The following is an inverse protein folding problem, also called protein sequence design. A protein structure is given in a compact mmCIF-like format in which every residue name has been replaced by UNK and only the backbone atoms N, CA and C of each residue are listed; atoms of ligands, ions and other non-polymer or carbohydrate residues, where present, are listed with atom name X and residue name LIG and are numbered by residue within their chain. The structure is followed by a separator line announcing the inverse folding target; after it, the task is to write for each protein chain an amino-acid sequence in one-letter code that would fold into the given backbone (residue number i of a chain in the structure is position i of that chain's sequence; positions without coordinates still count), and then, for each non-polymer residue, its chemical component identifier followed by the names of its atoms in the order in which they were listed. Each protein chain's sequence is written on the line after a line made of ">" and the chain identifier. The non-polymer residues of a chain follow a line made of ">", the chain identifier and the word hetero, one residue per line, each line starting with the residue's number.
data_IF_977654316456
#
_entry.id   IF_977654316456
#
_cell.length_a   1.000
_cell.length_b   1.000
_cell.length_c   1.000
_cell.angle_alpha   90.00
_cell.angle_beta   90.00
_cell.angle_gamma   90.00
#
_symmetry.space_group_name_H-M   'P 1'
#
loop_
_entity.id
_entity.type
_entity.pdbx_description
1 polymer ?
#
# COMPACT_ATOMS: atom_id res chain seq x y z
N UNK A 1 -21.63 -9.19 -5.11
CA UNK A 1 -20.77 -9.61 -3.70
C UNK A 1 -21.16 -10.95 -3.29
N UNK A 2 -20.34 -11.72 -2.63
CA UNK A 2 -20.34 -13.18 -1.63
C UNK A 2 -19.73 -12.63 -0.73
N UNK A 3 -20.10 -13.87 0.37
CA UNK A 3 -19.25 -13.80 1.31
C UNK A 3 -19.18 -15.16 1.64
N UNK A 4 -18.09 -15.65 2.85
CA UNK A 4 -18.17 -16.81 2.84
C UNK A 4 -16.74 -16.96 4.22
N UNK A 5 -16.81 -17.55 4.74
CA UNK A 5 -16.48 -17.84 6.16
C UNK A 5 -14.51 -18.78 5.58
N UNK A 6 -13.38 -18.69 6.49
CA UNK A 6 -12.15 -19.40 5.97
C UNK A 6 -11.97 -18.96 7.34
N UNK A 7 -11.71 -20.16 8.28
CA UNK A 7 -10.66 -20.19 9.47
C UNK A 7 -10.87 -19.05 10.70
N UNK A 8 -12.64 -19.07 10.20
CA UNK A 8 -13.20 -18.33 11.08
C UNK A 8 -13.06 -16.95 10.97
N UNK A 9 -12.68 -16.44 9.86
CA UNK A 9 -12.83 -15.16 9.59
C UNK A 9 -13.66 -15.01 8.19
N UNK A 10 -14.94 -13.73 8.29
CA UNK A 10 -15.73 -13.31 7.18
C UNK A 10 -14.65 -12.95 6.17
N UNK A 11 -14.32 -13.50 4.68
CA UNK A 11 -14.48 -12.83 3.61
C UNK A 11 -14.71 -12.76 2.71
N UNK A 12 -14.75 -11.26 1.47
CA UNK A 12 -15.76 -10.50 0.70
C UNK A 12 -15.25 -10.86 -0.41
N UNK A 13 -15.66 -11.81 -1.20
CA UNK A 13 -15.22 -11.97 -3.10
C UNK A 13 -16.59 -11.26 -3.82
N UNK A 14 -15.68 -9.96 -4.55
CA UNK A 14 -16.12 -9.35 -5.32
C UNK A 14 -15.81 -10.26 -6.94
N UNK A 15 -16.81 -9.93 -7.88
CA UNK A 15 -16.50 -10.48 -9.47
C UNK A 15 -17.01 -9.58 -10.36
N UNK A 16 -16.27 -9.03 -11.20
CA UNK A 16 -15.92 -7.66 -12.30
C UNK A 16 -15.88 -7.92 -13.32
N UNK A 17 -16.30 -8.66 -14.55
CA UNK A 17 -16.18 -9.46 -15.47
C UNK A 17 -14.83 -10.44 -15.49
N UNK A 18 -13.55 -10.11 -16.27
CA UNK A 18 -12.70 -11.24 -15.97
C UNK A 18 -12.45 -11.57 -14.62
N UNK A 19 -11.90 -10.53 -14.00
CA UNK A 19 -11.70 -10.02 -12.31
C UNK A 19 -12.47 -10.67 -11.38
N UNK A 20 -11.70 -11.27 -10.30
CA UNK A 20 -11.90 -11.87 -8.89
C UNK A 20 -11.61 -11.09 -8.39
N UNK A 21 -12.24 -10.75 -7.04
CA UNK A 21 -11.37 -9.96 -5.86
C UNK A 21 -11.68 -10.48 -4.33
N UNK A 22 -11.02 -10.58 -3.58
CA UNK A 22 -11.08 -11.53 -2.19
C UNK A 22 -10.28 -10.39 -1.47
N UNK A 23 -11.20 -9.64 -0.31
CA UNK A 23 -10.92 -9.26 0.41
C UNK A 23 -11.25 -9.41 1.74
N UNK A 24 -10.56 -9.41 3.25
CA UNK A 24 -10.85 -9.39 4.76
C UNK A 24 -10.54 -7.58 4.88
N UNK A 25 -12.02 -7.70 4.88
CA UNK A 25 -12.68 -5.83 5.30
C UNK A 25 -12.59 -5.46 6.83
N UNK A 26 -12.95 -6.58 7.46
CA UNK A 26 -12.47 -6.84 9.32
C UNK A 26 -11.48 -6.19 9.69
N UNK A 27 -10.68 -6.70 8.77
CA UNK A 27 -9.03 -7.38 9.40
C UNK A 27 -8.41 -6.32 8.41
N UNK A 28 -7.90 -5.03 8.86
CA UNK A 28 -7.16 -4.55 7.84
C UNK A 28 -7.35 -3.93 6.75
N UNK A 29 -8.42 -3.94 6.51
CA UNK A 29 -9.21 -3.84 4.98
C UNK A 29 -8.45 -4.11 4.08
N UNK A 30 -8.24 -5.05 3.75
CA UNK A 30 -7.32 -6.02 3.10
C UNK A 30 -7.71 -6.45 1.74
N UNK A 31 -7.27 -5.83 0.66
CA UNK A 31 -7.55 -6.81 -0.85
C UNK A 31 -6.65 -7.75 -0.58
N UNK A 32 -6.51 -9.11 0.07
CA UNK A 32 -5.81 -9.91 0.24
C UNK A 32 -5.23 -10.66 -1.37
N UNK A 33 -6.62 -11.08 -2.79
CA UNK A 33 -6.26 -11.72 -3.84
C UNK A 33 -6.97 -10.50 -5.01
N UNK A 34 -6.60 -10.65 -6.05
CA UNK A 34 -6.73 -10.09 -7.48
C UNK A 34 -6.06 -10.94 -8.19
N UNK A 35 -7.70 -12.09 -8.83
CA UNK A 35 -7.41 -12.48 -10.12
C UNK A 35 -8.03 -12.70 -11.68
N UNK A 36 -7.13 -12.37 -12.77
CA UNK A 36 -8.07 -12.50 -13.70
C UNK A 36 -8.23 -13.61 -14.55
N UNK A 37 -8.99 -14.00 -14.67
CA UNK A 37 -9.29 -15.11 -16.09
C UNK A 37 -9.58 -14.24 -17.11
N UNK A 38 -9.05 -15.63 -18.26
CA UNK A 38 -8.27 -15.58 -19.80
C UNK A 38 -9.83 -16.56 -20.43
N UNK A 39 -9.75 -15.91 -21.74
CA UNK A 39 -10.45 -16.53 -22.26
C UNK A 39 -10.14 -18.02 -23.17
N UNK A 40 -9.11 -18.53 -22.90
CA UNK A 40 -8.92 -19.72 -22.61
C UNK A 40 -9.02 -20.49 -21.44
N UNK A 41 -9.78 -19.70 -20.65
CA UNK A 41 -9.77 -20.80 -19.04
C UNK A 41 -8.84 -20.51 -18.30
N UNK A 42 -7.48 -19.71 -18.65
CA UNK A 42 -6.19 -19.53 -17.51
C UNK A 42 -6.47 -18.45 -16.50
N UNK A 43 -5.70 -18.76 -15.36
CA UNK A 43 -6.55 -17.78 -13.96
C UNK A 43 -4.98 -17.51 -13.93
N UNK A 44 -4.95 -16.10 -14.02
CA UNK A 44 -3.65 -15.42 -13.51
C UNK A 44 -3.81 -14.70 -12.16
N UNK A 45 -3.25 -14.57 -10.99
CA UNK A 45 -3.26 -13.68 -9.42
C UNK A 45 -2.27 -12.72 -10.26
N UNK A 46 -3.19 -11.17 -10.31
CA UNK A 46 -2.37 -9.63 -9.96
C UNK A 46 -1.66 -9.59 -9.30
N UNK A 47 -2.61 -9.87 -7.70
CA UNK A 47 -2.10 -9.54 -6.63
C UNK A 47 -1.99 -10.99 -6.15
N UNK A 48 -0.55 -11.34 -5.17
CA UNK A 48 -0.23 -12.76 -4.49
C UNK A 48 -0.79 -12.11 -3.18
N UNK A 49 -1.49 -13.89 -2.48
CA UNK A 49 -1.54 -14.05 -1.70
C UNK A 49 -1.07 -15.50 -1.22
N UNK A 50 -0.09 -15.53 0.05
CA UNK A 50 0.33 -16.83 0.14
C UNK A 50 -0.91 -17.94 0.09
N UNK A 51 -0.27 -19.44 -0.23
CA UNK A 51 -1.36 -20.58 -0.27
C UNK A 51 -2.44 -20.97 1.00
N UNK A 52 -1.22 -20.95 1.97
CA UNK A 52 -1.74 -21.19 3.39
C UNK A 52 -1.26 -19.75 4.30
N UNK A 53 -1.53 -18.57 3.81
CA UNK A 53 -1.22 -17.56 4.74
C UNK A 53 -2.64 -17.35 5.34
N UNK A 54 -2.33 -17.01 6.95
CA UNK A 54 -3.44 -16.98 8.09
C UNK A 54 -4.41 -15.86 6.94
N UNK A 55 -5.62 -16.16 7.48
CA UNK A 55 -6.96 -15.14 6.70
C UNK A 55 -7.27 -14.22 7.77
N UNK A 56 -7.08 -14.92 9.10
CA UNK A 56 -8.00 -13.94 10.23
C UNK A 56 -7.37 -12.68 10.49
N UNK A 57 -7.67 -11.90 11.60
CA UNK A 57 -6.96 -10.91 12.26
C UNK A 57 -5.88 -10.81 13.34
N UNK A 58 -5.74 -9.87 13.52
CA UNK A 58 -4.23 -9.60 14.66
C UNK A 58 -2.67 -9.34 14.09
N UNK A 59 -1.80 -9.58 14.84
CA UNK A 59 -0.52 -9.48 14.27
C UNK A 59 0.23 -10.27 13.39
N UNK A 60 -0.56 -11.42 13.64
CA UNK A 60 0.05 -12.68 12.10
C UNK A 60 -0.53 -12.07 11.13
N UNK A 61 -1.81 -11.87 11.25
CA UNK A 61 -2.37 -11.22 9.50
C UNK A 61 -1.84 -9.79 8.79
N UNK A 62 -1.76 -8.71 10.15
CA UNK A 62 -0.51 -7.99 9.91
C UNK A 62 0.96 -8.11 8.62
N UNK A 63 1.71 -9.18 9.54
CA UNK A 63 2.85 -9.35 8.87
C UNK A 63 2.90 -10.65 7.38
N UNK A 64 1.33 -10.92 7.17
CA UNK A 64 1.48 -11.47 6.50
C UNK A 64 2.15 -11.26 4.66
N UNK A 65 2.81 -11.52 3.67
CA UNK A 65 3.52 -11.13 2.72
C UNK A 65 2.71 -11.41 1.87
N UNK A 66 1.54 -10.30 1.28
CA UNK A 66 0.17 -10.71 0.57
C UNK A 66 -0.19 -9.75 0.45
N UNK A 67 -1.52 -9.56 -0.79
CA UNK A 67 -2.58 -8.43 -0.58
C UNK A 67 -1.95 -7.39 -0.97
N UNK A 68 -2.90 -6.19 -0.33
CA UNK A 68 -2.50 -5.05 -0.36
C UNK A 68 -2.70 -4.07 1.27
N UNK A 69 -1.67 -4.32 1.91
CA UNK A 69 -1.85 -4.02 3.26
C UNK A 69 -1.97 -2.28 3.14
N UNK A 70 -2.42 -1.74 3.83
CA UNK A 70 -2.68 -0.29 4.19
C UNK A 70 -1.85 0.11 5.27
N UNK A 71 -1.48 1.11 4.43
CA UNK A 71 -0.18 1.66 5.90
C UNK A 71 -0.75 2.99 6.44
N UNK A 72 -0.87 2.94 7.81
CA UNK A 72 -1.26 4.44 8.42
C UNK A 72 -1.38 4.10 9.96
N UNK A 73 -0.51 4.95 10.85
CA UNK A 73 -0.41 6.23 10.36
C UNK A 73 0.11 6.82 9.10
N UNK A 74 2.02 6.18 9.54
CA UNK A 74 3.19 6.25 8.66
C UNK A 74 3.57 5.12 7.92
N UNK A 75 3.91 5.22 6.23
CA UNK A 75 4.52 4.21 5.81
C UNK A 75 5.68 4.21 6.06
N UNK A 76 6.29 2.99 6.06
CA UNK A 76 7.68 2.95 6.14
C UNK A 76 7.93 2.73 7.55
N UNK A 77 9.46 2.66 8.19
CA UNK A 77 10.23 2.87 9.32
C UNK A 77 9.92 4.19 10.35
N UNK A 78 9.82 4.54 11.28
CA UNK A 78 9.65 5.65 12.15
C UNK A 78 11.53 5.58 12.38
N UNK A 79 11.78 6.96 12.84
CA UNK A 79 13.32 7.36 13.44
C UNK A 79 12.92 8.37 14.26
N UNK A 80 13.17 8.79 15.27
CA UNK A 80 13.40 9.50 16.14
C UNK A 80 14.51 9.51 16.96
N UNK A 81 15.45 11.24 17.16
CA UNK A 81 16.59 11.20 18.00
C UNK A 81 17.17 9.70 18.04
N UNK A 82 17.77 8.99 16.91
CA UNK A 82 18.60 8.19 16.43
C UNK A 82 17.84 6.73 16.58
N UNK A 83 16.73 6.79 17.33
CA UNK A 83 15.87 5.43 17.30
C UNK A 83 14.96 5.01 16.47
N UNK A 84 15.31 3.79 16.27
CA UNK A 84 14.16 3.02 15.36
C UNK A 84 12.45 2.77 15.47
N UNK A 85 11.00 3.07 15.49
CA UNK A 85 10.35 2.60 16.33
C UNK A 85 9.65 3.40 17.00
N UNK A 86 10.35 4.89 16.60
CA UNK A 86 10.02 6.38 17.65
C UNK A 86 9.41 7.30 16.36
N UNK A 87 8.58 7.96 16.68
CA UNK A 87 8.64 9.27 16.11
C UNK A 87 8.04 10.34 16.93
N UNK A 88 8.54 11.54 16.23
CA UNK A 88 8.09 13.12 17.48
C UNK A 88 7.10 13.65 16.79
N UNK A 89 6.09 13.87 18.05
CA UNK A 89 5.03 14.60 17.49
C UNK A 89 5.41 16.15 17.27
N UNK A 90 4.59 17.04 16.90
CA UNK A 90 4.67 18.13 16.52
C UNK A 90 4.78 19.04 17.76
N UNK A 91 4.15 18.32 19.03
CA UNK A 91 4.46 19.09 20.41
C UNK A 91 5.46 18.15 20.91
N UNK A 92 6.69 17.70 20.55
CA UNK A 92 8.03 17.34 20.90
C UNK A 92 8.01 16.30 21.89
N UNK A 93 6.67 15.27 22.03
CA UNK A 93 6.64 14.37 21.99
C UNK A 93 7.41 13.11 21.63
N UNK A 94 7.97 11.87 22.06
CA UNK A 94 8.34 11.15 21.76
C UNK A 94 7.83 10.11 21.98
N UNK A 95 7.27 9.58 21.26
CA UNK A 95 6.02 8.41 20.68
C UNK A 95 6.40 6.81 20.14
N UNK A 96 6.55 5.59 20.75
CA UNK A 96 6.44 4.72 20.01
C UNK A 96 5.73 4.24 18.53
N UNK A 97 6.13 4.10 17.70
CA UNK A 97 5.51 3.28 16.09
C UNK A 97 6.13 2.32 15.59
N UNK A 98 5.11 1.69 15.48
CA UNK A 98 5.80 0.44 14.30
C UNK A 98 6.13 0.64 13.31
N UNK A 99 6.70 -0.19 12.58
CA UNK A 99 6.99 -0.01 11.06
C UNK A 99 5.19 -0.62 10.47
N UNK A 100 5.25 1.00 9.26
CA UNK A 100 3.95 0.88 8.78
C UNK A 100 2.78 1.16 9.07
N UNK A 101 2.78 1.53 10.80
CA UNK A 101 1.69 1.73 11.73
C UNK A 101 1.18 0.41 11.89
N UNK A 102 -0.70 0.97 11.95
CA UNK A 102 -1.46 -0.29 12.98
C UNK A 102 -2.32 -0.71 12.22
N UNK A 103 -2.86 0.52 10.77
CA UNK A 103 -4.10 -0.36 10.38
C UNK A 103 -3.70 -1.53 9.21
N UNK A 104 -2.52 -2.53 8.93
CA UNK A 104 -2.47 -3.86 8.20
C UNK A 104 -2.61 -4.90 8.71
N UNK A 105 -2.96 -4.79 9.79
CA UNK A 105 -3.56 -5.83 10.88
C UNK A 105 -4.49 -5.44 11.59
N UNK A 106 -4.84 -3.89 12.12
CA UNK A 106 -5.84 -3.57 13.14
C UNK A 106 -7.34 -3.97 12.47
N UNK A 107 -8.20 -3.23 13.35
CA UNK A 107 -9.72 -4.20 12.90
C UNK A 107 -10.39 -2.86 12.38
N UNK A 108 -10.98 -3.19 11.60
CA UNK A 108 -11.79 -2.19 10.63
C UNK A 108 -13.79 -2.51 10.90
N UNK A 109 -14.31 -1.45 10.56
CA UNK A 109 -15.90 -1.14 10.75
C UNK A 109 -16.04 -1.37 9.56
N UNK A 110 -16.97 -2.52 8.68
CA UNK A 110 -17.25 -1.79 7.56
C UNK A 110 -18.71 -0.79 7.82
N UNK A 111 -18.62 -0.05 7.34
CA UNK A 111 -19.70 0.77 7.16
C UNK A 111 -20.42 0.96 5.76
N UNK A 112 -19.84 0.63 4.21
CA UNK A 112 -20.69 -0.20 3.27
C UNK A 112 -19.86 -1.15 2.49
N UNK A 113 -20.83 -2.26 2.25
CA UNK A 113 -20.24 -3.23 1.10
C UNK A 113 -21.18 -3.10 0.34
N UNK A 114 -21.17 -3.63 -1.21
CA UNK A 114 -21.67 -3.57 -2.54
C UNK A 114 -20.99 -4.32 -3.47
N UNK A 115 -21.59 -4.72 -4.74
CA UNK A 115 -21.04 -5.25 -5.79
C UNK A 115 -20.06 -4.94 -6.37
N UNK A 116 -19.67 -3.41 -5.92
CA UNK A 116 -18.67 -2.59 -6.69
C UNK A 116 -17.33 -2.64 -5.59
N UNK A 117 -17.50 -2.77 -4.53
CA UNK A 117 -16.75 -2.11 -3.67
C UNK A 117 -16.97 -1.97 -2.28
N UNK A 118 -16.00 -1.72 -1.44
CA UNK A 118 -16.54 -1.41 0.09
C UNK A 118 -15.82 0.20 0.80
N UNK A 119 -16.62 0.34 1.89
CA UNK A 119 -16.23 1.56 2.78
C UNK A 119 -15.38 0.91 4.21
N UNK A 120 -14.68 0.92 4.84
CA UNK A 120 -14.40 0.29 6.05
C UNK A 120 -14.00 1.70 7.13
N UNK A 121 -13.77 1.84 8.15
CA UNK A 121 -13.61 2.66 9.25
C UNK A 121 -12.76 1.89 9.95
N UNK A 122 -11.33 2.00 10.35
CA UNK A 122 -10.54 2.17 11.28
C UNK A 122 -11.23 1.77 12.67
N UNK A 123 -10.68 1.02 13.33
CA UNK A 123 -10.92 1.18 14.79
C UNK A 123 -9.75 0.76 15.64
N UNK A 124 -8.97 1.67 15.92
CA UNK A 124 -7.79 1.92 16.66
C UNK A 124 -7.75 1.08 17.62
N UNK A 125 -6.80 0.32 17.80
CA UNK A 125 -6.44 -0.41 19.07
C UNK A 125 -5.74 0.59 20.15
N UNK A 126 -6.20 -0.32 21.72
CA UNK A 126 -5.12 0.58 22.69
C UNK A 126 -3.57 1.06 22.63
N UNK A 127 -2.96 0.56 21.53
CA UNK A 127 -1.25 0.60 21.35
C UNK A 127 -0.96 1.83 20.21
N UNK A 128 -2.40 1.62 18.99
CA UNK A 128 -2.48 2.50 18.34
C UNK A 128 -2.93 3.90 19.19
N UNK A 129 -3.93 3.91 20.12
CA UNK A 129 -4.50 5.36 20.36
C UNK A 129 -3.16 6.28 21.88
N UNK A 130 -2.54 5.20 22.05
CA UNK A 130 -0.95 5.89 22.51
C UNK A 130 0.10 6.12 22.00
N UNK A 131 0.25 5.05 20.94
CA UNK A 131 0.96 5.74 19.92
C UNK A 131 0.70 7.43 18.82
N UNK A 132 -0.63 7.21 18.65
CA UNK A 132 -0.91 8.22 17.73
C UNK A 132 -2.26 8.74 18.58
N UNK A 133 -1.86 9.81 19.51
CA UNK A 133 -3.15 9.84 20.54
C UNK A 133 -3.80 10.95 19.89
N UNK A 134 -4.78 11.16 18.63
CA UNK A 134 -5.30 12.55 17.50
C UNK A 134 -6.84 11.72 18.08
N UNK A 135 -7.65 12.39 17.92
CA UNK A 135 -9.33 12.30 17.73
C UNK A 135 -8.95 12.18 15.52
N UNK A 136 -9.60 11.31 15.69
CA UNK A 136 -9.31 11.22 13.95
C UNK A 136 -11.18 9.72 13.27
N UNK A 137 -11.05 10.12 11.95
CA UNK A 137 -12.21 9.28 11.72
C UNK A 137 -11.15 8.75 10.27
N UNK A 138 -10.44 7.23 10.08
CA UNK A 138 -9.46 6.89 9.22
C UNK A 138 -10.81 5.87 7.94
N UNK A 139 -10.55 6.18 7.37
CA UNK A 139 -11.54 5.43 6.29
C UNK A 139 -10.69 4.65 4.68
N UNK A 140 -10.56 3.47 5.02
CA UNK A 140 -10.10 2.71 3.86
C UNK A 140 -11.88 2.57 2.50
N UNK A 141 -11.35 3.18 2.04
CA UNK A 141 -12.52 2.97 0.31
C UNK A 141 -12.07 2.23 -0.71
N UNK A 142 -12.59 0.82 -1.29
CA UNK A 142 -11.63 -0.19 -2.45
C UNK A 142 -13.16 0.31 -3.35
N UNK A 143 -12.92 0.83 -4.52
CA UNK A 143 -13.60 0.14 -6.10
C UNK A 143 -13.60 -0.69 -6.63
N UNK A 144 -14.15 -1.68 -7.10
CA UNK A 144 -13.33 -2.43 -8.00
C UNK A 144 -14.11 -2.50 -9.23
N UNK A 145 -13.36 -2.78 -10.62
CA UNK A 145 -13.76 -2.43 -11.73
C UNK A 145 -12.97 -3.80 -12.77
N UNK A 146 -13.43 -3.96 -13.97
CA UNK A 146 -13.11 -5.41 -14.71
C UNK A 146 -11.39 -5.46 -14.74
N UNK A 147 -10.72 -4.18 -14.71
CA UNK A 147 -9.42 -4.68 -15.05
C UNK A 147 -8.63 -3.08 -14.42
N UNK A 148 -9.18 -2.73 -13.05
CA UNK A 148 -8.99 -2.09 -11.94
C UNK A 148 -9.09 -1.88 -11.30
N UNK A 149 -8.22 -1.66 -9.78
CA UNK A 149 -8.75 -1.58 -8.28
C UNK A 149 -8.47 0.07 -7.81
N UNK A 150 -9.61 -0.06 -7.21
CA UNK A 150 -8.78 1.68 -6.70
C UNK A 150 -9.01 2.06 -5.38
N UNK A 151 -8.47 2.34 -4.26
CA UNK A 151 -8.52 2.37 -3.09
C UNK A 151 -8.24 4.25 -2.51
N UNK A 152 -9.07 4.25 -1.87
CA UNK A 152 -9.04 5.99 -0.81
C UNK A 152 -8.45 5.43 0.15
N UNK A 153 -7.61 6.30 0.76
CA UNK A 153 -7.40 6.47 1.72
C UNK A 153 -7.71 7.75 2.41
N UNK A 154 -8.45 8.00 3.40
CA UNK A 154 -9.05 9.37 4.34
C UNK A 154 -9.09 9.42 5.52
N UNK A 155 -8.51 10.39 5.99
CA UNK A 155 -8.43 11.00 6.79
C UNK A 155 -9.05 12.32 7.32
N UNK A 156 -10.04 11.97 8.30
CA UNK A 156 -10.68 13.33 8.92
C UNK A 156 -10.39 13.33 10.27
N UNK A 157 -10.52 14.79 10.32
CA UNK A 157 -9.57 15.27 11.63
C UNK A 157 -10.67 15.79 12.75
N UNK A 158 -11.00 14.90 13.84
CA UNK A 158 -11.81 15.74 14.88
C UNK A 158 -11.11 15.99 15.95
N UNK A 159 -9.69 16.12 15.93
CA UNK A 159 -9.23 16.88 17.05
C UNK A 159 -8.84 18.23 17.25
N UNK A 160 -8.63 19.19 18.00
CA UNK A 160 -8.28 20.24 18.11
C UNK A 160 -7.15 20.85 17.37
N UNK A 161 -5.80 19.96 17.38
CA UNK A 161 -4.70 19.83 16.67
C UNK A 161 -4.45 19.68 14.95
N UNK A 162 -3.88 20.20 14.50
CA UNK A 162 -3.38 19.32 13.14
C UNK A 162 -2.73 17.95 13.02
N UNK A 163 -3.40 17.17 12.43
CA UNK A 163 -2.67 15.65 12.57
C UNK A 163 -1.85 15.41 11.18
N UNK A 164 -0.94 15.02 11.85
CA UNK A 164 0.20 14.39 10.52
C UNK A 164 -0.26 13.43 10.30
N UNK A 165 -0.06 12.69 9.30
CA UNK A 165 0.00 11.84 8.19
C UNK A 165 0.77 11.31 7.07
N UNK A 166 1.51 9.91 7.05
CA UNK A 166 1.82 9.74 6.09
C UNK A 166 2.02 8.27 5.48
N UNK A 167 0.13 7.87 5.65
CA UNK A 167 0.02 6.58 4.55
C UNK A 167 0.64 6.10 3.30
N UNK A 168 0.26 4.93 3.22
CA UNK A 168 0.67 3.92 2.28
C UNK A 168 -0.46 3.10 1.53
N UNK A 169 -0.11 2.64 0.45
CA UNK A 169 -0.02 0.75 0.16
C UNK A 169 1.35 0.24 -0.26
N UNK A 170 0.71 -1.13 0.12
CA UNK A 170 1.93 -2.38 -0.34
C UNK A 170 1.16 -3.33 -1.04
N UNK A 171 1.40 -3.25 -1.96
CA UNK A 171 1.06 -4.04 -3.25
C UNK A 171 1.75 -5.37 -3.21
N UNK A 172 1.81 -6.03 -2.95
CA UNK A 172 2.51 -7.66 -3.40
C UNK A 172 1.87 -8.26 -4.98
N UNK A 173 2.77 -7.59 -5.97
CA UNK A 173 2.01 -8.51 -6.94
C UNK A 173 2.79 -9.63 -7.42
N UNK A 174 2.00 -10.38 -7.88
CA UNK A 174 2.31 -11.66 -8.32
C UNK A 174 3.27 -11.40 -9.79
N UNK A 175 4.30 -12.07 -9.13
CA UNK A 175 5.44 -12.56 -10.09
C UNK A 175 6.44 -13.94 -10.19
N UNK A 176 6.77 -14.54 -11.49
CA UNK A 176 6.42 -14.17 -12.61
C UNK A 176 5.30 -14.05 -13.43
N UNK A 177 4.35 -13.59 -14.14
CA UNK A 177 2.58 -13.40 -14.54
C UNK A 177 2.69 -14.59 -15.22
N UNK A 178 3.75 -15.17 -16.00
CA UNK A 178 3.32 -16.42 -16.95
C UNK A 178 4.36 -17.56 -16.85
N UNK A 179 4.18 -18.59 -17.23
CA UNK A 179 5.02 -19.82 -17.47
C UNK A 179 6.50 -19.20 -17.78
N UNK A 180 7.62 -19.79 -18.09
CA UNK A 180 9.16 -19.43 -18.41
C UNK A 180 9.61 -18.11 -18.14
N UNK A 181 8.50 -17.38 -17.83
CA UNK A 181 9.28 -15.69 -17.28
C UNK A 181 10.26 -16.00 -16.14
N UNK A 182 10.76 -15.07 -16.48
CA UNK A 182 11.50 -14.60 -14.99
C UNK A 182 11.83 -13.21 -14.66
N UNK A 183 11.99 -12.85 -13.04
CA UNK A 183 12.58 -11.37 -12.96
C UNK A 183 13.36 -10.71 -13.77
N UNK A 184 13.88 -11.04 -15.24
CA UNK A 184 15.32 -10.72 -15.37
C UNK A 184 14.59 -9.74 -16.80
N UNK A 185 12.77 -10.25 -17.61
CA UNK A 185 11.51 -9.76 -18.17
C UNK A 185 11.40 -8.68 -17.87
N UNK A 186 10.81 -8.37 -16.31
CA UNK A 186 10.15 -7.48 -15.88
C UNK A 186 10.84 -5.65 -15.71
N UNK A 187 10.12 -4.77 -15.85
CA UNK A 187 10.93 -3.52 -16.47
C UNK A 187 9.70 -2.98 -15.41
N UNK A 188 10.54 -1.41 -14.57
CA UNK A 188 9.36 -0.27 -14.00
C UNK A 188 9.88 0.91 -15.15
N UNK A 189 8.89 1.51 -15.28
CA UNK A 189 8.85 2.87 -16.55
C UNK A 189 8.32 3.76 -15.43
N UNK A 190 9.01 4.98 -15.01
CA UNK A 190 8.12 6.04 -14.55
C UNK A 190 8.68 7.31 -15.00
N UNK A 191 8.30 8.68 -14.51
CA UNK A 191 9.04 9.95 -14.83
C UNK A 191 9.62 10.26 -13.41
N UNK A 192 9.96 9.66 -12.69
CA UNK A 192 10.70 9.62 -11.16
C UNK A 192 12.13 10.71 -11.78
N UNK A 193 12.26 11.64 -10.82
CA UNK A 193 13.14 12.40 -11.14
C UNK A 193 14.91 12.20 -9.99
N UNK A 194 14.45 11.60 -8.91
CA UNK A 194 15.44 11.17 -8.33
C UNK A 194 14.99 9.68 -7.54
N UNK A 195 15.86 8.75 -7.09
CA UNK A 195 15.82 7.69 -6.04
C UNK A 195 17.25 7.86 -4.95
N UNK A 196 16.27 7.39 -3.99
CA UNK A 196 17.05 7.49 -2.73
C UNK A 196 16.67 5.98 -1.80
N UNK A 197 17.53 5.65 -1.03
CA UNK A 197 17.88 4.29 -0.56
C UNK A 197 17.52 4.69 1.20
N UNK A 198 16.78 4.08 1.70
CA UNK A 198 16.57 4.77 3.32
C UNK A 198 17.10 3.17 4.12
N UNK A 199 18.42 4.27 4.61
CA UNK A 199 19.45 3.37 5.36
C UNK A 199 18.63 2.83 6.94
N UNK A 200 19.52 1.46 7.51
CA UNK A 200 18.72 0.97 8.71
C UNK A 200 19.02 1.91 9.95
N UNK A 201 20.15 3.16 9.90
CA UNK A 201 20.19 4.18 10.79
C UNK A 201 18.88 5.00 10.38
N UNK A 202 18.25 5.33 9.46
CA UNK A 202 16.86 6.32 9.31
C UNK A 202 17.54 7.53 8.25
N UNK A 203 19.15 7.11 7.85
CA UNK A 203 19.46 8.02 7.19
C UNK A 203 19.19 7.65 5.46
N UNK A 204 18.95 8.65 4.50
CA UNK A 204 18.94 8.74 2.79
C UNK A 204 20.08 8.81 2.26
N UNK A 205 20.18 7.52 1.43
CA UNK A 205 21.51 8.08 0.25
C UNK A 205 21.12 7.92 -1.00
N UNK A 206 21.56 9.02 -1.68
CA UNK A 206 21.05 8.84 -3.41
C UNK A 206 21.51 7.46 -4.50
N UNK A 207 20.73 7.03 -5.52
CA UNK A 207 20.21 5.58 -5.63
C UNK A 207 20.61 6.56 -7.29
N UNK A 208 20.96 5.32 -7.89
CA UNK A 208 20.78 5.75 -9.89
C UNK A 208 19.68 5.22 -10.10
N UNK A 209 18.85 6.44 -10.71
CA UNK A 209 17.81 6.57 -11.28
C UNK A 209 17.38 5.47 -12.62
N UNK A 210 18.10 5.53 -12.89
CA UNK A 210 18.15 4.58 -14.65
C UNK A 210 17.77 2.74 -14.12
N UNK A 211 18.27 2.34 -13.30
CA UNK A 211 18.50 0.52 -13.01
C UNK A 211 16.65 0.45 -12.73
N UNK A 212 16.42 -0.71 -13.08
CA UNK A 212 14.58 -0.51 -13.41
C UNK A 212 14.30 -1.93 -13.54
N UNK A 213 15.20 -2.77 -13.14
CA UNK A 213 15.28 -4.50 -13.40
C UNK A 213 14.54 -4.52 -12.26
N UNK A 214 13.55 -5.56 -12.62
CA UNK A 214 13.11 -6.21 -10.74
C UNK A 214 14.58 -7.77 -10.61
N UNK A 215 14.92 -8.05 -11.65
CA UNK A 215 16.49 -9.27 -10.60
C UNK A 215 17.52 -8.37 -10.60
N UNK A 216 17.22 -6.87 -10.63
CA UNK A 216 18.55 -5.88 -10.14
C UNK A 216 19.03 -5.77 -8.31
N UNK A 217 19.21 -6.49 -7.91
CA UNK A 217 19.16 -6.18 -6.12
C UNK A 217 19.09 -4.84 -5.63
N UNK A 218 20.21 -3.93 -7.02
CA UNK A 218 20.04 -2.61 -6.49
C UNK A 218 19.32 -1.69 -6.37
N UNK A 219 18.03 -2.64 -7.36
CA UNK A 219 16.63 -2.20 -7.78
C UNK A 219 15.54 -2.07 -6.36
N UNK A 220 16.08 -3.21 -5.43
CA UNK A 220 15.38 -3.51 -3.83
C UNK A 220 15.62 -2.35 -3.47
N UNK A 221 14.49 -2.42 -2.35
CA UNK A 221 14.40 -1.14 -1.09
C UNK A 221 14.84 0.46 -2.33
N UNK A 222 14.44 0.43 -2.63
CA UNK A 222 14.93 2.02 -3.21
C UNK A 222 13.32 2.62 -3.59
N UNK A 223 13.94 3.92 -3.01
CA UNK A 223 12.70 4.85 -3.39
C UNK A 223 12.63 5.98 -4.14
N UNK A 224 11.84 5.82 -5.23
CA UNK A 224 11.34 6.61 -6.65
C UNK A 224 11.02 7.75 -5.59
N UNK A 225 11.60 8.98 -6.28
CA UNK A 225 10.61 10.67 -5.57
C UNK A 225 10.97 11.76 -6.86
N UNK A 226 10.35 12.76 -6.54
CA UNK A 226 9.89 13.98 -7.47
C UNK A 226 9.80 13.43 -9.04
N UNK A 227 8.13 13.02 -8.73
CA UNK A 227 7.78 12.29 -9.65
C UNK A 227 7.04 13.95 -10.44
N UNK A 228 6.91 14.04 -12.39
CA UNK A 228 6.20 14.56 -13.06
C UNK A 228 4.69 14.18 -12.96
N UNK A 229 4.49 13.07 -13.03
CA UNK A 229 3.07 12.62 -13.30
C UNK A 229 3.13 11.90 -12.15
N UNK A 230 1.78 11.03 -11.52
CA UNK A 230 1.34 10.27 -10.64
C UNK A 230 1.77 8.92 -11.39
N UNK A 231 2.62 8.53 -12.67
CA UNK A 231 2.01 7.30 -13.02
C UNK A 231 3.41 6.34 -13.09
N UNK A 232 3.44 5.24 -12.54
CA UNK A 232 4.10 4.38 -13.24
C UNK A 232 3.57 3.32 -13.80
N UNK A 233 4.65 2.66 -14.19
CA UNK A 233 3.64 1.15 -15.29
C UNK A 233 5.10 0.48 -15.08
N UNK A 234 5.18 -1.45 -14.75
CA UNK A 234 5.69 -2.02 -14.93
C UNK A 234 5.34 -3.60 -15.87
N UNK A 235 6.05 -4.18 -16.14
CA UNK A 235 5.37 -5.83 -17.13
C UNK A 235 6.95 -6.47 -17.11
N UNK A 236 6.24 -7.03 -18.32
CA UNK A 236 7.57 -7.72 -19.30
C UNK A 236 7.82 -6.46 -20.02
N UNK A 237 9.13 -7.08 -20.49
CA UNK A 237 10.02 -5.81 -21.89
C UNK A 237 9.53 -6.18 -23.06
N UNK A 238 8.49 -6.58 -23.36
CA UNK A 238 8.13 -6.90 -24.68
C UNK A 238 6.23 -6.01 -24.78
N UNK A 239 6.00 -5.48 -23.38
CA UNK A 239 5.27 -4.74 -23.69
C UNK A 239 3.99 -5.19 -24.07
N UNK A 240 3.54 -6.39 -23.48
CA UNK A 240 2.16 -6.95 -23.87
C UNK A 240 1.21 -6.98 -23.16
N UNK A 241 1.53 -6.94 -22.11
CA UNK A 241 0.24 -6.55 -20.94
C UNK A 241 1.49 -6.02 -19.65
N UNK A 242 0.73 -4.76 -19.22
CA UNK A 242 1.62 -3.87 -18.53
C UNK A 242 0.74 -3.28 -16.83
N UNK A 243 0.93 -3.17 -15.44
CA UNK A 243 0.32 -3.14 -14.75
C UNK A 243 0.34 -1.82 -14.57
N UNK A 244 -0.28 -0.58 -14.51
CA UNK A 244 -0.28 0.92 -14.62
C UNK A 244 -0.66 1.33 -12.94
N UNK A 245 -0.38 1.88 -11.94
CA UNK A 245 -0.04 2.40 -10.53
C UNK A 245 -0.36 3.92 -11.00
N UNK A 246 -1.31 4.65 -10.57
CA UNK A 246 -2.03 6.06 -10.78
C UNK A 246 -2.38 6.50 -9.32
N UNK A 247 -1.25 7.38 -8.72
CA UNK A 247 -1.62 8.29 -8.10
C UNK A 247 -2.18 9.50 -7.48
N UNK A 248 -2.90 10.00 -6.68
CA UNK A 248 -3.96 11.57 -7.22
C UNK A 248 -4.92 10.97 -8.16
N UNK A 249 -5.53 11.97 -7.45
CA UNK A 249 -6.88 12.04 -8.46
C UNK A 249 -7.08 13.01 -9.67
N UNK A 250 -6.03 13.89 -9.57
CA UNK A 250 -5.61 14.93 -10.95
C UNK A 250 -4.81 14.74 -11.96
N UNK A 251 -4.17 13.63 -12.26
CA UNK A 251 -2.81 13.23 -12.83
C UNK A 251 -1.43 13.90 -12.08
N UNK A 252 -1.86 15.28 -11.15
CA UNK A 252 -0.70 15.26 -10.65
C UNK A 252 -0.08 14.87 -9.64
N UNK A 253 1.19 14.19 -9.19
CA UNK A 253 1.33 14.03 -7.69
C UNK A 253 0.97 14.55 -6.71
N UNK A 254 0.99 13.73 -5.56
CA UNK A 254 0.45 15.09 -4.19
C UNK A 254 1.70 15.28 -3.88
N UNK A 255 2.25 15.88 -3.27
CA UNK A 255 3.76 16.97 -2.81
C UNK A 255 4.15 16.03 -1.43
N UNK A 256 5.40 15.24 -2.29
CA UNK A 256 5.73 14.49 -1.30
C UNK A 256 6.12 12.93 -1.93
N UNK A 257 4.60 12.81 -2.62
CA UNK A 257 4.54 11.41 -3.43
C UNK A 257 5.81 10.34 -3.59
N UNK A 258 5.69 9.17 -3.07
CA UNK A 258 7.04 8.62 -3.43
C UNK A 258 6.70 6.89 -3.99
N UNK A 259 7.40 5.96 -4.34
CA UNK A 259 7.16 4.71 -4.52
C UNK A 259 8.27 4.16 -4.74
N UNK A 260 8.06 3.00 -3.63
CA UNK A 260 9.32 1.96 -2.66
C UNK A 260 9.20 0.64 -3.72
N UNK A 261 10.07 -0.06 -4.11
CA UNK A 261 10.24 -1.00 -4.83
C UNK A 261 10.85 -2.17 -3.70
N UNK A 262 10.31 -3.34 -4.02
CA UNK A 262 10.48 -4.54 -2.67
C UNK A 262 10.52 -5.60 -2.97
N UNK A 263 11.33 -6.48 -2.52
CA UNK A 263 11.22 -8.12 -2.60
C UNK A 263 11.76 -8.46 -1.43
N UNK A 264 11.38 -10.12 -0.28
CA UNK A 264 12.11 -10.59 0.66
C UNK A 264 13.46 -10.89 0.18
N UNK A 265 13.12 -12.01 -0.88
CA UNK A 265 13.86 -12.74 -1.31
C UNK A 265 13.90 -12.55 -2.94
N UNK A 266 15.21 -12.98 -3.80
CA UNK A 266 15.11 -12.68 -5.30
C UNK A 266 14.41 -14.24 -6.03
N UNK A 267 13.64 -15.31 -5.10
CA UNK A 267 12.70 -16.14 -5.77
C UNK A 267 11.50 -15.69 -5.00
N UNK A 268 11.25 -14.68 -4.13
CA UNK A 268 10.20 -14.52 -3.78
C UNK A 268 8.65 -14.88 -4.62
N UNK A 269 7.48 -15.14 -4.86
CA UNK A 269 6.56 -15.23 -5.61
C UNK A 269 5.75 -13.70 -6.18
N UNK A 270 6.64 -13.11 -5.97
CA UNK A 270 6.07 -11.80 -5.82
C UNK A 270 6.78 -10.54 -5.53
N UNK A 271 6.70 -9.08 -6.16
CA UNK A 271 7.54 -8.05 -6.15
C UNK A 271 6.33 -6.75 -5.63
N UNK A 272 6.92 -5.78 -5.14
CA UNK A 272 6.15 -4.61 -4.45
C UNK A 272 6.54 -3.56 -5.14
N UNK A 273 5.59 -2.82 -5.69
CA UNK A 273 5.64 -1.67 -5.81
C UNK A 273 4.79 -0.66 -5.36
N UNK A 274 5.39 0.29 -4.19
CA UNK A 274 4.12 0.40 -3.15
C UNK A 274 4.22 1.95 -3.62
N UNK A 275 3.30 2.72 -3.80
CA UNK A 275 2.47 4.00 -3.38
C UNK A 275 2.66 4.79 -2.21
N UNK A 276 3.01 5.44 -1.77
CA UNK A 276 2.93 6.32 -0.41
C UNK A 276 2.85 8.07 -0.54
N UNK A 277 2.21 8.42 0.53
CA UNK A 277 2.00 9.94 0.49
C UNK A 277 3.84 10.12 0.65
N UNK A 278 4.26 9.76 1.23
CA UNK A 278 6.04 10.73 1.29
C UNK A 278 6.85 9.83 2.11
N UNK A 279 8.38 10.12 1.80
CA UNK A 279 9.42 9.34 2.18
C UNK A 279 9.10 8.87 3.95
N UNK A 280 9.81 8.02 4.64
CA UNK A 280 9.83 7.75 5.60
C UNK A 280 10.33 8.94 6.73
N UNK A 281 9.54 9.20 7.69
CA UNK A 281 9.57 10.46 8.70
C UNK A 281 9.50 11.33 7.79
N UNK A 282 8.48 11.90 6.91
CA UNK A 282 8.21 12.90 6.27
C UNK A 282 6.73 13.39 6.82
N UNK A 283 6.10 12.42 7.93
CA UNK A 283 5.16 13.36 8.90
C UNK A 283 5.41 14.19 9.70
N UNK A 284 6.63 14.95 9.89
CA UNK A 284 6.86 15.97 10.69
C UNK A 284 6.58 17.53 9.28
N UNK A 285 6.14 16.80 8.20
CA UNK A 285 6.28 18.00 7.00
C UNK A 285 5.12 18.73 7.53
N UNK A 286 4.69 19.92 6.93
CA UNK A 286 3.35 20.80 7.13
C UNK A 286 2.44 20.30 6.05
N UNK A 287 3.21 19.90 5.47
CA UNK A 287 2.34 19.19 3.65
C UNK A 287 1.05 17.99 4.04
N UNK A 288 1.82 17.08 4.82
CA UNK A 288 1.33 16.26 5.11
C UNK A 288 0.17 16.02 7.02
N UNK A 289 0.07 17.48 7.07
CA UNK A 289 -0.78 17.66 8.19
C UNK A 289 -2.28 17.93 7.68
N UNK A 290 -3.09 17.47 8.35
CA UNK A 290 -4.70 17.11 8.23
C UNK A 290 -5.50 18.28 9.08
N UNK A 291 -5.47 19.86 8.82
CA UNK A 291 -6.28 21.01 9.92
C UNK A 291 -7.28 20.61 10.72
N UNK A 292 -7.41 21.02 11.46
CA UNK A 292 -8.97 21.12 12.62
C UNK A 292 -10.27 20.68 11.47
N UNK A 293 -11.02 20.04 11.42
CA UNK A 293 -12.46 19.92 11.02
C UNK A 293 -12.18 19.76 9.83
N UNK A 294 -10.85 19.06 8.70
CA UNK A 294 -10.77 18.97 7.66
C UNK A 294 -10.41 17.66 7.37
N UNK A 295 -10.45 17.22 6.36
CA UNK A 295 -10.59 15.58 5.77
C UNK A 295 -9.64 16.05 4.17
N UNK A 296 -8.28 14.56 4.19
CA UNK A 296 -7.53 14.46 3.24
C UNK A 296 -7.44 13.05 2.95
N UNK A 297 -7.74 13.42 1.22
CA UNK A 297 -7.37 11.82 0.96
C UNK A 297 -6.50 11.48 0.07
N UNK A 298 -5.80 10.56 0.35
CA UNK A 298 -4.68 9.72 -0.82
C UNK A 298 -5.71 8.64 -1.60
N UNK A 299 -4.82 8.59 -2.72
CA UNK A 299 -5.74 7.77 -4.07
C UNK A 299 -4.65 7.05 -4.73
N UNK A 300 -4.92 5.46 -5.10
CA UNK A 300 -4.08 5.31 -5.95
C UNK A 300 -4.86 4.32 -6.76
N UNK A 301 -4.61 4.37 -7.60
CA UNK A 301 -5.50 3.36 -8.88
C UNK A 301 -4.67 2.41 -9.30
N UNK A 302 -4.50 0.84 -9.50
CA UNK A 302 -4.32 -0.11 -10.21
C UNK A 302 -5.07 -0.66 -10.46
N UNK A 303 -4.30 -0.68 -12.34
CA UNK A 303 -4.84 -0.74 -13.72
C UNK A 303 -4.12 -2.22 -14.12
N UNK A 304 -4.75 -2.91 -14.80
CA UNK A 304 -3.96 -3.88 -16.15
C UNK A 304 -4.19 -3.04 -17.67
N UNK A 305 -3.36 -3.60 -18.30
CA UNK A 305 -3.64 -2.55 -19.50
C UNK A 305 -3.18 -3.87 -20.68
#
# INVERSE_FOLDING_TARGET
>A
METFEQSGAKLYKFTRGPSTFIANIENGARLMNWAVSFADGAVRDVIYWPENGPVGGGEDFGEVRGGIPVLFPFAGASFAEGEKGFWKTPDNELLPMRMHGYAKGGQFKVEMASDIGFTALFLPGEDCAKAYPYKYEFRVTYRFEELSVYCELTLKNLDSRNIPWAAGLHPYFFLPWAPGHTRKMYRLSCDAKKAVRFLPDGTFVPEDIFKNCFADAEFNNRILTNFKTAKVAFGPKNGEEDIFLKVGGGGKPDVGFCVVTWSEFENSPYYCVEPWMGLPNSASSPKHFVAQGASKTFFAEISLI
#
